data_IF_534287481972
#
_entry.id   IF_534287481972
#
_cell.length_a   1.000
_cell.length_b   1.000
_cell.length_c   1.000
_cell.angle_alpha   90.00
_cell.angle_beta   90.00
_cell.angle_gamma   90.00
#
_symmetry.space_group_name_H-M   'P 1'
#
loop_
_entity.id
_entity.type
_entity.pdbx_description
1 polymer ?
#
# COMPACT_ATOMS: atom_id res chain seq x y z
N UNK A 1 9.67 -13.40 4.93
CA UNK A 1 8.19 -13.05 5.69
C UNK A 1 8.63 -12.41 7.24
N UNK A 2 8.70 -11.59 7.50
CA UNK A 2 8.44 -10.74 9.01
C UNK A 2 7.13 -10.20 9.36
N UNK A 3 6.98 -10.12 10.66
CA UNK A 3 5.91 -9.90 11.26
C UNK A 3 6.47 -8.52 12.58
N UNK A 4 5.40 -7.74 12.61
CA UNK A 4 6.13 -6.82 13.28
C UNK A 4 4.50 -6.74 14.90
N UNK A 5 4.94 -6.83 15.68
CA UNK A 5 3.96 -6.53 17.09
C UNK A 5 4.01 -4.92 17.78
N UNK A 6 2.43 -4.63 17.39
CA UNK A 6 1.74 -3.68 17.70
C UNK A 6 0.55 -3.98 19.26
N UNK A 7 1.56 -4.05 20.45
CA UNK A 7 0.67 -4.89 21.34
C UNK A 7 0.43 -5.72 21.70
N UNK A 8 -1.06 -6.18 21.48
CA UNK A 8 -2.35 -6.96 21.22
C UNK A 8 -2.42 -7.20 19.76
N UNK A 9 -1.55 -6.91 18.35
CA UNK A 9 -2.08 -6.60 17.55
C UNK A 9 -0.76 -7.10 16.94
N UNK A 10 -0.64 -8.37 15.97
CA UNK A 10 0.11 -8.41 14.76
C UNK A 10 -0.21 -8.04 13.33
N UNK A 11 1.21 -7.14 12.92
CA UNK A 11 1.03 -6.90 11.54
C UNK A 11 2.23 -7.54 10.41
N UNK A 12 2.11 -8.48 9.85
CA UNK A 12 2.91 -9.45 9.05
C UNK A 12 2.83 -8.84 7.54
N UNK A 13 4.16 -8.23 7.34
CA UNK A 13 4.70 -8.69 5.94
C UNK A 13 4.42 -9.38 4.90
N UNK A 14 3.51 -9.10 3.52
CA UNK A 14 3.52 -9.96 2.67
C UNK A 14 4.07 -9.59 1.02
N UNK A 15 5.35 -10.08 1.20
CA UNK A 15 5.35 -10.08 -0.08
C UNK A 15 5.09 -10.89 -1.38
N UNK A 16 4.20 -9.56 -2.12
CA UNK A 16 3.62 -10.02 -3.54
C UNK A 16 4.88 -10.36 -4.55
N UNK A 17 5.45 -9.34 -5.02
CA UNK A 17 6.78 -9.89 -5.49
C UNK A 17 7.90 -8.72 -5.43
N UNK A 18 9.28 -9.08 -6.29
CA UNK A 18 9.82 -7.60 -6.33
C UNK A 18 10.55 -7.42 -8.08
N UNK A 19 10.68 -6.64 -8.45
CA UNK A 19 11.36 -6.18 -10.16
C UNK A 19 11.54 -4.85 -9.91
N UNK A 20 12.39 -4.67 -11.14
CA UNK A 20 13.57 -3.09 -11.17
C UNK A 20 11.58 -2.92 -11.47
N UNK A 21 11.84 -1.42 -11.16
CA UNK A 21 10.89 -0.23 -11.89
C UNK A 21 11.17 0.04 -13.07
N UNK A 22 10.02 0.32 -13.78
CA UNK A 22 9.38 0.42 -14.85
C UNK A 22 10.26 1.14 -15.65
N UNK A 23 11.15 2.26 -15.19
CA UNK A 23 11.57 3.41 -15.92
C UNK A 23 12.68 3.54 -14.96
N UNK A 24 14.06 4.77 -15.67
CA UNK A 24 14.83 5.12 -14.48
C UNK A 24 14.84 5.58 -13.47
N UNK A 25 15.52 5.32 -12.32
CA UNK A 25 14.51 5.79 -11.31
C UNK A 25 14.25 7.58 -10.92
N UNK A 26 15.04 7.94 -11.58
CA UNK A 26 15.45 9.65 -11.60
C UNK A 26 14.22 10.33 -12.43
N UNK A 27 13.10 9.35 -13.11
CA UNK A 27 12.26 10.16 -13.77
C UNK A 27 11.02 9.89 -12.87
N UNK A 28 10.86 9.10 -11.94
CA UNK A 28 10.19 8.73 -10.72
C UNK A 28 10.28 10.19 -9.95
N UNK A 29 11.44 10.47 -9.61
CA UNK A 29 11.94 11.78 -9.25
C UNK A 29 12.96 12.82 -9.78
N UNK A 30 12.33 13.77 -10.46
CA UNK A 30 13.19 14.44 -11.35
C UNK A 30 13.73 16.15 -11.26
N UNK A 31 12.90 16.14 -9.66
CA UNK A 31 13.65 16.76 -8.92
C UNK A 31 15.30 16.89 -8.01
N UNK A 32 15.04 15.43 -7.99
CA UNK A 32 15.89 14.77 -6.93
C UNK A 32 17.30 15.47 -7.03
N UNK A 33 18.28 15.53 -6.07
CA UNK A 33 19.63 15.70 -6.51
C UNK A 33 20.06 14.11 -6.07
N UNK A 34 21.55 14.61 -6.67
CA UNK A 34 22.76 13.32 -6.37
C UNK A 34 23.37 13.41 -5.27
N UNK A 35 22.65 14.10 -4.36
CA UNK A 35 23.16 14.39 -3.15
C UNK A 35 22.24 13.32 -2.14
N UNK A 36 20.69 13.82 -2.69
CA UNK A 36 19.34 12.87 -1.72
C UNK A 36 19.23 11.63 -2.34
N UNK A 37 19.62 11.47 -3.26
CA UNK A 37 19.81 9.81 -4.24
C UNK A 37 21.10 9.19 -3.59
N UNK A 38 22.46 9.64 -2.86
CA UNK A 38 23.22 9.22 -2.56
C UNK A 38 22.88 8.64 -0.77
N UNK A 39 21.87 9.64 -0.55
CA UNK A 39 21.34 9.56 0.98
C UNK A 39 20.44 8.64 1.33
N UNK A 40 19.44 8.61 -0.04
CA UNK A 40 18.65 7.51 0.10
C UNK A 40 19.07 6.12 -0.15
N UNK A 41 19.82 5.52 -0.80
CA UNK A 41 20.94 4.83 -1.01
C UNK A 41 21.36 4.00 -0.21
N UNK A 42 22.17 4.95 0.40
CA UNK A 42 22.14 4.66 2.06
C UNK A 42 21.38 4.28 2.98
N UNK A 43 20.16 4.80 2.93
CA UNK A 43 19.35 4.94 4.08
C UNK A 43 18.15 2.99 3.50
N UNK A 44 17.90 2.59 2.53
CA UNK A 44 17.86 1.73 2.10
C UNK A 44 18.83 1.05 0.81
N UNK A 45 19.48 0.30 0.94
CA UNK A 45 20.47 -0.51 0.26
C UNK A 45 19.79 -1.19 -0.69
N UNK A 46 18.54 -2.18 -0.12
CA UNK A 46 18.26 -2.87 -0.72
C UNK A 46 16.95 -2.78 -1.25
N UNK A 47 16.55 -1.55 -1.48
CA UNK A 47 15.77 -0.67 -2.88
C UNK A 47 16.58 -0.54 -4.09
N UNK A 48 18.25 -1.36 -4.20
CA UNK A 48 18.72 -1.72 -5.08
C UNK A 48 18.77 -2.21 -6.05
N UNK A 49 18.48 -2.50 -7.22
CA UNK A 49 19.51 -3.61 -8.33
C UNK A 49 21.05 -3.92 -8.44
N UNK A 50 21.64 -4.34 -8.91
CA UNK A 50 22.77 -4.61 -8.98
C UNK A 50 23.58 -3.51 -9.85
N UNK A 51 22.64 -3.11 -11.00
CA UNK A 51 23.17 -2.06 -11.75
C UNK A 51 22.70 -0.74 -11.07
N UNK A 52 22.05 -0.72 -10.05
CA UNK A 52 21.75 0.89 -9.01
C UNK A 52 20.74 1.03 -9.54
N UNK A 53 19.48 0.74 -10.50
CA UNK A 53 18.14 1.13 -10.30
C UNK A 53 18.04 1.01 -9.60
N UNK A 54 16.24 1.25 -9.14
CA UNK A 54 15.23 1.00 -8.21
C UNK A 54 14.46 -0.43 -8.27
N UNK A 55 15.10 -1.31 -7.38
CA UNK A 55 14.19 -2.57 -6.61
C UNK A 55 13.21 -2.41 -6.19
N UNK A 56 11.82 -2.03 -6.92
CA UNK A 56 10.44 -2.33 -6.88
C UNK A 56 10.24 -3.64 -5.72
N UNK A 57 9.75 -3.37 -4.60
CA UNK A 57 8.71 -4.17 -3.74
C UNK A 57 6.85 -3.93 -3.67
N UNK A 58 6.47 -5.35 -3.78
CA UNK A 58 5.33 -5.15 -3.72
C UNK A 58 5.05 -5.91 -2.47
N UNK A 59 4.20 -5.22 -1.48
CA UNK A 59 3.46 -5.99 -0.39
C UNK A 59 2.31 -5.28 -0.07
N UNK A 60 1.61 -6.44 0.75
CA UNK A 60 0.11 -5.95 1.27
C UNK A 60 0.65 -6.61 3.21
N UNK A 61 -0.06 -6.00 3.90
CA UNK A 61 -0.11 -6.45 4.97
C UNK A 61 -1.26 -6.84 5.67
N UNK A 62 -1.22 -8.13 6.29
CA UNK A 62 -1.97 -9.08 7.11
C UNK A 62 -2.27 -7.89 8.53
N UNK A 63 -3.20 -7.87 8.78
CA UNK A 63 -3.26 -6.75 10.40
C UNK A 63 -4.27 -8.34 10.91
N UNK A 64 -4.04 -9.03 12.29
CA UNK A 64 -4.87 -9.38 12.93
C UNK A 64 -4.97 -9.36 14.35
N UNK A 65 -5.77 -8.96 15.22
CA UNK A 65 -6.69 -8.75 16.08
C UNK A 65 -7.07 -9.59 17.05
N UNK A 66 -5.68 -10.02 18.21
CA UNK A 66 -5.78 -11.10 18.31
C UNK A 66 -6.16 -12.59 18.07
N UNK A 67 -7.08 -13.25 18.24
CA UNK A 67 -7.65 -14.58 17.19
C UNK A 67 -9.07 -14.09 16.60
N UNK A 68 -8.82 -12.94 16.18
CA UNK A 68 -10.10 -12.24 15.32
C UNK A 68 -9.37 -12.65 13.78
N UNK A 69 -11.03 -12.34 12.98
CA UNK A 69 -10.47 -12.34 11.74
C UNK A 69 -9.71 -11.33 10.95
N UNK A 70 -8.77 -11.44 9.62
CA UNK A 70 -7.78 -10.78 9.20
C UNK A 70 -8.20 -9.47 8.46
N UNK A 71 -7.63 -8.27 8.53
CA UNK A 71 -8.01 -7.36 7.70
C UNK A 71 -6.51 -7.31 6.74
N UNK A 72 -6.68 -7.53 5.44
CA UNK A 72 -5.72 -7.60 4.25
C UNK A 72 -5.45 -5.82 4.17
N UNK A 73 -4.75 -5.34 4.19
CA UNK A 73 -4.04 -4.11 3.39
C UNK A 73 -3.25 -4.05 2.29
N UNK A 74 -4.34 -3.51 1.28
CA UNK A 74 -3.27 -3.95 -0.12
C UNK A 74 -3.64 -5.32 -0.40
N UNK A 75 -3.31 -5.64 -2.06
CA UNK A 75 -3.81 -6.68 -2.67
C UNK A 75 -2.86 -7.08 -3.62
N UNK A 76 -1.64 -6.31 -4.07
CA UNK A 76 -0.54 -7.30 -4.57
C UNK A 76 -0.52 -6.63 -5.72
N UNK A 77 -0.12 -6.76 -7.00
CA UNK A 77 -0.03 -7.11 -8.12
C UNK A 77 -0.78 -8.17 -8.89
N UNK A 78 -1.15 -8.87 -8.35
CA UNK A 78 -2.17 -10.16 -9.11
C UNK A 78 -1.43 -11.64 -9.81
N UNK A 79 -2.42 -12.13 -10.07
CA UNK A 79 -2.17 -13.25 -11.30
C UNK A 79 -2.11 -12.49 -12.36
N UNK A 80 -1.16 -14.04 -13.55
CA UNK A 80 -1.04 -13.65 -14.84
C UNK A 80 -1.95 -13.03 -15.54
N UNK A 81 -2.07 -11.93 -16.07
CA UNK A 81 -3.04 -11.78 -16.97
C UNK A 81 -3.46 -10.42 -15.89
N UNK A 82 -3.31 -9.60 -15.05
CA UNK A 82 -3.60 -8.58 -14.04
C UNK A 82 -3.24 -7.50 -14.83
N UNK A 83 -4.14 -6.37 -14.83
CA UNK A 83 -3.91 -5.01 -14.81
C UNK A 83 -2.28 -4.39 -14.92
N UNK A 84 -1.80 -5.15 -13.44
CA UNK A 84 -0.33 -4.87 -13.74
C UNK A 84 0.57 -5.13 -14.73
N UNK A 85 0.36 -6.27 -15.58
CA UNK A 85 0.95 -7.43 -16.72
C UNK A 85 1.80 -6.61 -17.06
N UNK A 86 1.65 -5.31 -17.77
CA UNK A 86 2.85 -4.79 -18.55
C UNK A 86 4.03 -4.12 -17.55
N UNK A 87 3.77 -4.04 -16.81
CA UNK A 87 5.09 -3.43 -15.66
C UNK A 87 5.46 -4.13 -14.82
N UNK A 88 5.16 -5.05 -14.27
CA UNK A 88 5.07 -5.49 -13.00
C UNK A 88 5.37 -7.05 -13.01
N UNK A 89 6.48 -7.80 -12.26
CA UNK A 89 6.75 -9.38 -12.51
C UNK A 89 5.43 -10.17 -12.28
N UNK A 90 4.52 -10.19 -12.90
CA UNK A 90 3.06 -10.89 -12.29
C UNK A 90 3.57 -12.41 -13.20
N UNK A 91 3.18 -13.47 -12.66
CA UNK A 91 2.22 -13.49 -11.32
C UNK A 91 2.76 -12.86 -10.32
N UNK A 92 2.05 -12.23 -9.05
CA UNK A 92 2.22 -12.01 -7.67
C UNK A 92 2.36 -13.57 -7.10
N UNK A 93 2.41 -13.82 -5.85
CA UNK A 93 2.47 -14.72 -4.52
C UNK A 93 1.91 -14.02 -3.79
N UNK A 94 0.94 -13.14 -3.39
CA UNK A 94 0.23 -13.21 -1.94
C UNK A 94 -0.48 -14.00 -1.92
N UNK A 95 -1.43 -15.02 -2.28
CA UNK A 95 -1.56 -15.96 -1.76
C UNK A 95 -0.85 -17.26 -1.18
N UNK A 96 0.33 -17.20 -1.57
CA UNK A 96 1.18 -18.03 -1.17
C UNK A 96 1.83 -17.95 -0.29
N UNK A 97 2.10 -16.49 0.36
CA UNK A 97 2.63 -15.76 1.30
C UNK A 97 1.42 -15.40 2.14
N UNK A 98 0.06 -15.73 2.17
CA UNK A 98 -0.30 -15.86 3.32
C UNK A 98 -1.01 -17.24 3.41
N UNK A 99 -0.50 -18.29 2.64
CA UNK A 99 -0.61 -19.87 3.11
C UNK A 99 1.00 -19.85 4.17
N UNK A 100 1.99 -19.09 3.92
CA UNK A 100 2.97 -19.33 4.73
C UNK A 100 3.06 -19.04 5.89
N UNK A 101 1.83 -17.49 5.93
CA UNK A 101 1.22 -16.83 7.03
C UNK A 101 0.77 -17.74 8.17
N UNK A 102 0.21 -19.00 7.54
CA UNK A 102 -1.05 -19.39 8.14
C UNK A 102 -2.06 -19.17 7.88
N UNK A 103 -2.39 -18.35 6.97
CA UNK A 103 -3.98 -17.74 6.86
C UNK A 103 -4.31 -18.08 5.53
N UNK A 104 -5.63 -18.56 5.54
CA UNK A 104 -6.27 -18.85 4.99
C UNK A 104 -7.33 -17.69 4.24
N UNK A 105 -7.20 -17.57 2.99
CA UNK A 105 -7.91 -16.67 2.60
C UNK A 105 -9.41 -16.17 2.72
N UNK A 106 -9.85 -17.17 3.43
CA UNK A 106 -11.38 -17.12 3.94
C UNK A 106 -11.21 -16.82 5.40
N UNK A 107 -10.20 -16.51 6.31
CA UNK A 107 -9.97 -15.87 7.34
C UNK A 107 -10.05 -14.32 7.17
N UNK A 108 -9.61 -13.70 5.87
CA UNK A 108 -9.72 -12.31 5.56
C UNK A 108 -10.81 -12.06 5.38
N UNK A 109 -12.06 -11.13 6.43
CA UNK A 109 -12.88 -10.30 6.56
C UNK A 109 -13.19 -9.09 5.35
N UNK A 110 -11.88 -8.65 5.24
CA UNK A 110 -12.09 -7.22 4.44
C UNK A 110 -10.44 -6.83 4.30
N UNK A 111 -10.71 -6.76 2.53
CA UNK A 111 -9.72 -5.84 2.22
C UNK A 111 -9.40 -4.32 2.36
N UNK A 112 -8.65 -3.81 2.68
CA UNK A 112 -8.52 -1.83 2.52
C UNK A 112 -7.66 -1.80 1.61
N UNK A 113 -8.18 -1.48 0.37
CA UNK A 113 -6.82 -0.81 -0.64
C UNK A 113 -6.53 0.58 -0.35
N UNK A 114 -5.16 0.78 0.02
CA UNK A 114 -5.23 2.36 0.34
C UNK A 114 -5.13 3.02 -1.39
N UNK A 115 -5.34 2.44 -2.15
CA UNK A 115 -5.89 3.42 -3.33
C UNK A 115 -5.79 2.34 -4.82
N UNK A 116 -6.26 2.97 -5.74
CA UNK A 116 -6.97 1.64 -6.81
C UNK A 116 -5.56 1.87 -7.93
N UNK A 117 -4.23 1.63 -7.74
CA UNK A 117 -3.40 0.97 -8.69
C UNK A 117 -3.49 -0.17 -9.00
N UNK A 118 -2.86 -0.62 -9.63
CA UNK A 118 -2.90 -2.26 -10.87
C UNK A 118 -2.22 -2.53 -9.66
N UNK A 119 -0.73 -2.59 -8.61
CA UNK A 119 -0.13 -3.11 -8.13
C UNK A 119 -0.88 -3.20 -6.20
N UNK A 120 -1.46 -2.59 -6.42
CA UNK A 120 -2.32 -2.16 -4.92
C UNK A 120 -3.28 -3.20 -4.52
N UNK A 121 -4.51 -3.43 -6.10
CA UNK A 121 -5.50 -3.79 -6.04
C UNK A 121 -5.67 -5.34 -6.54
N UNK A 122 -4.34 -6.11 -7.24
CA UNK A 122 -4.29 -7.25 -8.38
C UNK A 122 -5.03 -8.41 -8.00
N UNK A 123 -5.05 -8.91 -7.00
CA UNK A 123 -5.51 -10.37 -6.17
C UNK A 123 -6.90 -9.67 -5.52
N UNK A 124 -7.67 -8.51 -5.50
CA UNK A 124 -8.48 -8.13 -5.17
C UNK A 124 -10.09 -8.07 -6.08
N UNK A 125 -9.75 -8.33 -7.77
CA UNK A 125 -10.60 -8.62 -8.65
C UNK A 125 -11.11 -9.32 -8.38
N UNK A 126 -12.78 -9.38 -8.18
CA UNK A 126 -12.93 -10.71 -8.35
C UNK A 126 -13.07 -11.95 -9.31
N UNK A 127 -12.84 -11.36 -10.19
CA UNK A 127 -12.43 -12.96 -11.32
C UNK A 127 -11.78 -13.60 -10.92
N UNK A 128 -10.20 -13.21 -10.50
CA UNK A 128 -9.54 -13.72 -10.04
C UNK A 128 -8.94 -13.80 -8.28
N UNK A 129 -9.97 -13.48 -7.71
CA UNK A 129 -9.90 -13.21 -6.38
C UNK A 129 -10.10 -14.40 -5.26
N UNK A 130 -8.85 -15.16 -4.38
CA UNK A 130 -8.88 -16.60 -3.28
C UNK A 130 -9.84 -15.54 -2.39
N UNK A 131 -10.25 -13.70 -2.29
CA UNK A 131 -11.20 -13.65 -1.23
C UNK A 131 -12.39 -13.58 -1.69
N UNK A 132 -13.56 -14.35 -1.64
CA UNK A 132 -14.90 -14.50 -2.43
C UNK A 132 -15.74 -13.54 -1.35
N UNK A 133 -15.38 -13.86 0.24
CA UNK A 133 -16.19 -13.23 0.84
C UNK A 133 -16.09 -12.13 1.54
N UNK A 134 -14.39 -11.51 1.41
CA UNK A 134 -13.76 -10.18 2.29
C UNK A 134 -14.81 -8.88 1.27
N UNK A 135 -15.24 -8.22 2.21
CA UNK A 135 -15.72 -6.75 1.60
C UNK A 135 -14.37 -6.13 1.34
N UNK A 136 -14.49 -5.47 0.25
CA UNK A 136 -13.01 -4.31 0.08
C UNK A 136 -13.52 -2.17 0.19
N UNK A 137 -13.02 -2.45 0.50
CA UNK A 137 -12.99 -0.74 1.83
C UNK A 137 -11.88 0.14 0.80
N UNK A 138 -12.54 0.88 0.28
CA UNK A 138 -11.87 2.32 -0.47
C UNK A 138 -12.46 3.57 -0.36
N UNK A 139 -11.67 4.85 -0.65
CA UNK A 139 -12.05 5.93 -0.41
C UNK A 139 -13.64 6.33 -1.86
N UNK A 140 -14.39 7.14 -1.21
CA UNK A 140 -15.38 7.06 -2.52
C UNK A 140 -14.65 8.06 -3.67
N UNK A 141 -13.90 8.89 -3.35
CA UNK A 141 -13.04 9.92 -3.99
C UNK A 141 -12.17 9.43 -5.18
N UNK A 142 -11.59 7.81 -4.69
CA UNK A 142 -10.52 7.22 -5.79
C UNK A 142 -11.87 6.44 -6.54
N UNK A 143 -12.68 5.68 -6.08
CA UNK A 143 -13.73 5.42 -6.84
C UNK A 143 -14.42 6.40 -7.74
N UNK A 144 -15.26 7.83 -7.46
CA UNK A 144 -15.64 8.65 -8.49
C UNK A 144 -14.49 9.50 -9.49
N UNK A 145 -13.06 9.44 -9.00
CA UNK A 145 -12.01 9.86 -9.94
C UNK A 145 -11.68 9.40 -11.16
N UNK A 146 -11.70 7.46 -10.57
CA UNK A 146 -11.76 6.40 -11.56
C UNK A 146 -12.82 5.99 -12.57
N UNK A 147 -14.50 6.53 -11.89
CA UNK A 147 -15.02 6.42 -12.86
C UNK A 147 -15.20 7.47 -13.80
N UNK A 148 -14.83 8.95 -13.33
CA UNK A 148 -14.99 9.85 -14.20
C UNK A 148 -13.78 9.45 -15.33
N UNK A 149 -12.49 9.29 -15.28
CA UNK A 149 -11.41 8.91 -16.17
C UNK A 149 -11.24 7.65 -16.77
N UNK A 150 -11.96 7.63 -17.92
CA UNK A 150 -11.39 6.87 -18.97
C UNK A 150 -10.01 5.66 -19.54
N UNK A 151 -9.27 6.61 -19.00
CA UNK A 151 -7.95 5.53 -18.92
C UNK A 151 -7.74 4.74 -17.70
N UNK A 152 -8.54 4.96 -16.92
CA UNK A 152 -8.63 4.10 -15.54
C UNK A 152 -9.88 2.95 -15.70
N UNK A 153 -10.74 2.98 -16.77
CA UNK A 153 -11.51 2.16 -17.00
C UNK A 153 -11.64 0.68 -16.60
N UNK A 154 -10.35 0.34 -16.71
CA UNK A 154 -9.74 -1.40 -16.42
C UNK A 154 -10.05 -1.36 -14.92
N UNK A 155 -9.30 -0.59 -14.20
CA UNK A 155 -9.62 -0.72 -12.77
C UNK A 155 -11.64 -0.61 -12.14
N UNK A 156 -11.96 0.62 -12.66
CA UNK A 156 -13.44 0.56 -12.92
C UNK A 156 -14.15 -0.42 -12.84
N UNK A 157 -14.17 -0.55 -14.39
CA UNK A 157 -15.37 -2.10 -15.03
C UNK A 157 -14.28 -3.11 -13.83
N UNK A 158 -13.52 -4.09 -14.11
CA UNK A 158 -12.81 -4.88 -13.34
C UNK A 158 -13.12 -5.09 -11.78
N UNK A 159 -13.01 -4.08 -11.21
CA UNK A 159 -13.02 -4.26 -9.76
C UNK A 159 -14.64 -3.57 -9.32
N UNK A 160 -14.34 -1.94 -9.52
CA UNK A 160 -15.65 -1.40 -8.88
C UNK A 160 -17.11 -1.97 -8.86
N UNK A 161 -17.32 -1.98 -10.29
CA UNK A 161 -18.55 -2.69 -10.75
C UNK A 161 -18.96 -3.57 -10.18
N UNK A 162 -18.14 -4.73 -10.42
CA UNK A 162 -18.43 -5.94 -9.66
C UNK A 162 -18.64 -6.63 -8.57
N UNK A 163 -17.45 -5.77 -7.65
CA UNK A 163 -17.58 -6.04 -6.45
C UNK A 163 -19.13 -4.72 -5.56
N UNK A 164 -19.42 -3.79 -6.15
CA UNK A 164 -20.40 -3.29 -6.22
C UNK A 164 -22.06 -4.40 -6.25
N UNK A 165 -21.27 -5.04 -7.16
CA UNK A 165 -22.81 -5.90 -7.71
C UNK A 165 -22.96 -6.92 -6.82
N UNK A 166 -21.68 -7.78 -6.29
CA UNK A 166 -21.75 -8.53 -5.50
C UNK A 166 -21.99 -8.03 -3.55
N UNK A 167 -22.12 -6.80 -4.02
CA UNK A 167 -22.95 -6.30 -2.28
C UNK A 167 -21.42 -6.19 -1.60
N UNK A 168 -19.98 -6.34 -2.16
CA UNK A 168 -18.52 -6.47 -1.09
C UNK A 168 -18.33 -5.29 -1.02
N UNK A 169 -18.42 -4.17 -1.74
CA UNK A 169 -17.76 -2.65 -1.97
C UNK A 169 -18.28 -1.81 -1.28
N UNK A 170 -17.40 -1.57 0.08
CA UNK A 170 -17.73 -0.30 1.13
C UNK A 170 -16.61 0.61 0.76
N UNK A 171 -17.57 1.59 0.22
CA UNK A 171 -17.04 3.17 0.19
C UNK A 171 -17.48 3.86 1.16
N UNK A 172 -15.94 4.79 1.62
CA UNK A 172 -16.13 5.33 2.71
C UNK A 172 -15.52 7.01 2.41
N UNK A 173 -15.73 7.95 3.16
CA UNK A 173 -15.59 9.10 3.05
C UNK A 173 -14.94 9.60 4.24
N UNK A 174 -13.40 10.02 4.22
CA UNK A 174 -12.69 10.21 5.42
C UNK A 174 -12.02 8.86 5.97
N UNK A 175 -11.98 8.93 7.55
CA UNK A 175 -11.42 8.32 8.05
C UNK A 175 -12.67 7.46 9.18
N UNK A 176 -11.95 5.95 9.15
CA UNK A 176 -12.97 5.01 9.69
C UNK A 176 -12.44 4.22 10.32
N UNK A 177 -13.00 3.92 11.38
CA UNK A 177 -12.58 2.48 12.44
C UNK A 177 -12.77 1.28 11.83
N UNK A 178 -12.23 0.30 12.03
CA UNK A 178 -12.51 -0.91 11.10
C UNK A 178 -12.57 -1.76 12.75
N UNK A 179 -11.23 -2.06 12.96
CA UNK A 179 -11.49 -2.80 14.51
C UNK A 179 -10.94 -2.28 15.58
N UNK A 180 -10.66 -3.01 16.70
CA UNK A 180 -9.85 -1.88 17.92
C UNK A 180 -8.87 -1.92 17.66
N UNK A 181 -8.17 -0.52 17.83
CA UNK A 181 -6.90 -0.07 17.54
C UNK A 181 -6.63 -0.38 15.55
N UNK A 182 -7.61 -0.54 14.70
CA UNK A 182 -7.08 -0.54 13.49
C UNK A 182 -8.20 0.38 12.99
N UNK A 183 -7.80 1.64 12.10
CA UNK A 183 -8.52 2.43 11.75
C UNK A 183 -7.90 2.68 10.16
N UNK A 184 -8.56 3.12 9.16
CA UNK A 184 -8.51 4.06 7.85
C UNK A 184 -8.13 5.29 8.25
N UNK A 185 -6.98 5.99 7.50
CA UNK A 185 -7.08 7.61 7.63
C UNK A 185 -7.10 7.59 6.34
N UNK A 186 -7.75 9.19 5.85
CA UNK A 186 -7.78 9.41 4.37
C UNK A 186 -6.42 10.79 4.73
N UNK A 187 -5.64 10.36 3.20
CA UNK A 187 -4.34 10.53 2.94
C UNK A 187 -3.88 10.89 1.59
N UNK A 188 -5.16 11.80 1.00
CA UNK A 188 -5.10 12.44 -0.37
C UNK A 188 -3.58 12.76 -1.17
N UNK A 189 -3.79 12.54 -2.45
CA UNK A 189 -2.53 13.22 -2.97
C UNK A 189 -2.03 12.15 -4.22
N UNK A 190 -1.58 10.80 -3.98
CA UNK A 190 -1.22 10.47 -4.51
C UNK A 190 -2.04 9.80 -5.81
N UNK A 191 -3.20 9.46 -4.68
CA UNK A 191 -4.95 9.42 -5.71
C UNK A 191 -5.59 10.29 -5.00
N UNK A 192 -6.59 10.90 -5.25
CA UNK A 192 -8.08 11.30 -4.75
C UNK A 192 -8.26 10.83 -3.26
N UNK A 193 -8.67 9.66 -3.29
CA UNK A 193 -8.67 8.77 -2.55
C UNK A 193 -7.77 8.01 -1.74
N UNK A 194 -7.08 8.46 -1.51
CA UNK A 194 -5.64 7.44 -1.15
C UNK A 194 -5.83 7.32 0.33
N UNK A 195 -5.29 6.22 0.82
CA UNK A 195 -5.66 6.30 2.42
C UNK A 195 -4.32 5.49 3.23
N UNK A 196 -3.94 5.73 4.37
CA UNK A 196 -3.11 5.03 4.99
C UNK A 196 -3.97 3.88 6.33
N UNK A 197 -3.41 3.22 7.11
CA UNK A 197 -4.05 2.63 8.35
C UNK A 197 -3.35 2.53 9.93
N UNK A 198 -4.16 3.20 10.63
CA UNK A 198 -3.16 3.58 11.81
C UNK A 198 -3.49 1.94 12.57
N UNK A 199 -2.29 1.09 12.98
CA UNK A 199 -2.53 0.04 14.01
C UNK A 199 -1.93 0.74 15.15
N UNK A 200 -2.83 0.68 16.32
CA UNK A 200 -2.45 1.15 17.51
C UNK A 200 -2.80 0.42 18.93
N UNK A 201 -2.27 -0.01 19.82
CA UNK A 201 -2.50 -1.00 20.90
C UNK A 201 -1.47 -0.78 22.07
N UNK A 202 -1.63 -0.75 23.25
CA UNK A 202 -0.78 -0.65 24.46
C UNK A 202 0.47 -0.06 24.32
N UNK A 203 0.02 1.03 23.40
CA UNK A 203 0.97 2.36 23.78
C UNK A 203 2.14 2.56 22.56
N UNK A 204 1.68 1.10 21.33
CA UNK A 204 2.29 1.43 20.45
C UNK A 204 2.04 1.36 19.45
N UNK A 205 2.57 2.14 18.31
CA UNK A 205 1.71 2.54 17.27
C UNK A 205 2.63 2.28 16.19
N UNK A 206 2.15 2.00 14.45
CA UNK A 206 2.25 1.76 13.24
C UNK A 206 1.32 2.21 12.22
N UNK A 207 2.09 2.59 11.19
CA UNK A 207 1.09 3.14 10.40
C UNK A 207 2.26 2.57 8.83
N UNK A 208 0.35 1.85 8.41
CA UNK A 208 0.79 1.14 7.20
C UNK A 208 0.53 2.17 5.88
N UNK A 209 1.36 2.75 5.20
CA UNK A 209 1.29 4.26 4.88
C UNK A 209 1.20 3.91 3.33
N UNK A 210 0.35 2.62 2.65
CA UNK A 210 0.70 2.93 1.54
C UNK A 210 1.41 4.22 0.51
N UNK A 211 0.89 4.33 -0.79
CA UNK A 211 1.72 5.37 -1.32
C UNK A 211 1.85 6.53 -0.93
N UNK A 212 1.72 6.75 0.13
CA UNK A 212 2.32 8.43 0.91
C UNK A 212 4.09 8.09 0.86
N UNK A 213 4.84 7.09 0.87
CA UNK A 213 6.17 6.87 0.56
C UNK A 213 6.21 5.57 -0.32
N UNK A 214 6.51 6.06 -1.36
CA UNK A 214 7.21 4.48 -2.24
C UNK A 214 8.65 4.56 -2.66
N UNK A 215 9.65 5.58 -1.83
CA UNK A 215 11.13 5.16 -2.15
C UNK A 215 11.74 6.21 -1.20
N UNK A 216 12.29 5.59 -0.32
CA UNK A 216 13.61 6.40 0.77
C UNK A 216 13.84 7.61 0.18
N UNK A 217 14.00 7.96 -0.87
CA UNK A 217 14.45 9.51 -0.64
C UNK A 217 13.14 10.90 -0.26
N UNK A 218 12.31 9.84 -0.30
CA UNK A 218 10.96 10.79 0.29
C UNK A 218 11.09 11.07 1.96
N UNK A 219 12.02 9.90 2.38
CA UNK A 219 12.44 10.14 3.90
C UNK A 219 13.70 11.17 4.16
N UNK A 220 14.32 11.08 3.27
CA UNK A 220 15.40 11.99 2.92
C UNK A 220 14.92 13.60 2.64
N UNK A 221 14.49 13.35 1.75
CA UNK A 221 13.18 14.55 1.54
C UNK A 221 11.32 14.55 1.22
N UNK A 222 11.18 14.72 2.42
CA UNK A 222 9.70 14.64 2.71
C UNK A 222 9.08 15.57 1.67
N UNK A 223 8.99 16.62 0.57
CA UNK A 223 9.20 17.72 -0.19
C UNK A 223 9.29 17.45 -1.50
N UNK A 224 9.87 16.29 -2.05
CA UNK A 224 10.26 15.80 -3.43
C UNK A 224 8.56 15.52 -3.82
N UNK A 225 8.35 15.88 -5.10
CA UNK A 225 7.45 15.33 -5.78
C UNK A 225 7.35 13.79 -6.21
N UNK A 226 6.78 12.82 -6.30
CA UNK A 226 7.04 11.73 -7.22
C UNK A 226 5.88 12.03 -8.52
N UNK A 227 6.26 11.43 -9.70
CA UNK A 227 5.67 11.93 -11.00
C UNK A 227 4.94 11.30 -11.32
N UNK A 228 4.42 9.97 -10.27
CA UNK A 228 3.33 9.47 -10.85
C UNK A 228 1.81 9.85 -9.19
N UNK A 229 2.27 11.05 -8.50
CA UNK A 229 1.41 11.69 -7.67
C UNK A 229 0.20 12.44 -8.49
N UNK A 230 -1.07 12.05 -8.19
CA UNK A 230 -1.98 12.90 -9.18
C UNK A 230 -2.56 14.53 -8.61
N UNK A 231 -2.01 14.55 -7.52
CA UNK A 231 -1.52 15.75 -6.86
C UNK A 231 -0.84 15.80 -6.08
N UNK A 232 0.59 16.37 -6.35
CA UNK A 232 1.53 16.48 -6.24
C UNK A 232 1.93 17.36 -4.54
N UNK A 233 1.16 18.52 -5.06
CA UNK A 233 1.17 19.45 -4.07
C UNK A 233 0.01 18.55 -2.57
N UNK A 234 -0.52 18.08 -2.38
CA UNK A 234 -1.63 17.82 -1.54
C UNK A 234 -0.85 16.23 -0.95
N UNK A 235 -0.15 15.73 -2.02
CA UNK A 235 0.57 14.42 -1.77
C UNK A 235 1.81 14.84 -0.36
N UNK A 236 2.50 16.09 -0.60
CA UNK A 236 3.42 16.40 -0.34
C UNK A 236 3.20 17.17 1.26
N UNK A 237 2.21 17.85 1.52
CA UNK A 237 1.18 18.03 2.28
C UNK A 237 0.99 17.38 3.63
N UNK A 238 0.15 16.30 3.20
CA UNK A 238 -0.11 14.65 3.38
C UNK A 238 0.81 14.11 3.86
N UNK A 239 1.88 13.75 3.27
CA UNK A 239 3.18 13.27 3.63
C UNK A 239 3.81 13.61 4.45
N UNK A 240 3.78 14.82 4.59
CA UNK A 240 4.68 16.24 6.19
C UNK A 240 3.87 15.73 7.39
N UNK A 241 2.67 16.16 7.23
CA UNK A 241 1.84 15.99 7.79
C UNK A 241 1.56 14.45 8.54
N UNK A 242 1.54 13.17 7.96
CA UNK A 242 1.71 12.07 8.44
C UNK A 242 2.97 11.61 9.06
N UNK A 243 3.91 11.98 8.82
CA UNK A 243 5.33 11.62 9.02
C UNK A 243 5.37 12.35 9.74
N UNK A 244 5.00 13.86 10.11
CA UNK A 244 5.08 14.14 12.24
C UNK A 244 4.28 13.30 12.86
N UNK A 245 3.18 13.30 12.13
CA UNK A 245 2.26 12.18 12.84
C UNK A 245 2.87 10.97 13.93
N UNK A 246 3.54 10.12 12.67
CA UNK A 246 3.88 9.03 12.85
C UNK A 246 5.05 9.62 14.09
N UNK A 247 5.90 10.67 13.88
CA UNK A 247 6.98 10.45 14.75
C UNK A 247 6.60 10.94 16.30
N UNK A 248 5.31 11.93 16.59
CA UNK A 248 4.67 12.20 17.81
C UNK A 248 4.81 10.89 18.66
N UNK A 249 4.23 9.71 17.50
CA UNK A 249 4.02 8.64 18.13
C UNK A 249 5.11 7.41 18.39
N UNK A 250 5.94 7.90 18.04
CA UNK A 250 7.48 6.96 17.99
C UNK A 250 6.73 5.24 17.02
N UNK A 251 6.15 5.72 16.19
CA UNK A 251 5.74 4.63 15.35
C UNK A 251 6.35 3.85 14.14
N UNK A 252 6.39 2.86 14.13
CA UNK A 252 6.90 1.69 13.04
C UNK A 252 5.97 2.27 11.76
N UNK A 253 6.66 2.36 10.86
CA UNK A 253 6.29 2.59 9.03
C UNK A 253 6.45 1.12 8.58
N UNK A 254 4.68 0.97 8.15
CA UNK A 254 5.04 -0.40 7.30
C UNK A 254 4.87 0.27 5.65
N UNK A 255 5.99 0.03 5.17
CA UNK A 255 5.80 0.71 3.60
C UNK A 255 6.16 -0.77 2.37
N UNK A 256 5.18 -0.24 1.70
CA UNK A 256 4.34 -1.04 0.73
C UNK A 256 5.82 -1.45 -0.51
N UNK A 257 7.33 -0.57 -1.01
CA UNK A 257 7.65 -0.71 -2.04
C UNK A 257 9.21 -0.26 -1.53
N UNK A 258 9.11 -0.13 0.12
CA UNK A 258 10.99 -0.14 0.46
C UNK A 258 11.65 -1.11 0.70
N UNK A 259 13.25 -1.55 0.61
CA UNK A 259 13.48 -2.32 0.81
C UNK A 259 13.38 -3.28 2.68
N UNK A 260 13.00 -2.48 3.05
CA UNK A 260 12.45 -3.18 4.42
C UNK A 260 11.26 -3.30 5.04
N UNK A 261 10.81 -3.94 5.33
CA UNK A 261 9.13 -3.82 5.45
C UNK A 261 8.46 -3.11 6.90
N UNK A 262 9.34 -3.40 7.41
CA UNK A 262 8.93 -2.33 8.73
C UNK A 262 10.01 -1.29 9.03
N UNK A 263 9.91 -0.05 9.11
CA UNK A 263 11.27 0.86 9.84
C UNK A 263 10.49 1.99 10.95
N UNK A 264 11.51 1.78 11.88
CA UNK A 264 11.17 2.56 13.12
C UNK A 264 11.65 3.74 12.89
N UNK A 265 10.43 4.64 12.41
CA UNK A 265 10.62 6.02 12.62
C UNK A 265 10.57 7.22 13.78
N UNK A 266 11.46 7.56 14.46
CA UNK A 266 11.61 8.12 15.51
C UNK A 266 12.30 10.16 15.09
#
# INVERSE_FOLDING_TARGET
MSDHGVGSITVIALEDAAGPFFAPRVEAFPTATSEQWAAADEADPAARTDDGEWLLRFRSYAVRVGDGPVILVDAGIGPAGSLASDWAPVPGRLPEALAEAGIAPADVSAIVLTHLHNDHMGWAVPRDSPFTEARVVVQQADVDAYAANREHAGQYDLLVEPLRAAGRLEMIDGDRGLAPGVRVVATPGHTPGHQSVWVESDGDSLLVTGDLLVHAIQLVDPELPYASDMDPARARETRRSMLAAARERDATLAVSHLGDAFRAFS
#
